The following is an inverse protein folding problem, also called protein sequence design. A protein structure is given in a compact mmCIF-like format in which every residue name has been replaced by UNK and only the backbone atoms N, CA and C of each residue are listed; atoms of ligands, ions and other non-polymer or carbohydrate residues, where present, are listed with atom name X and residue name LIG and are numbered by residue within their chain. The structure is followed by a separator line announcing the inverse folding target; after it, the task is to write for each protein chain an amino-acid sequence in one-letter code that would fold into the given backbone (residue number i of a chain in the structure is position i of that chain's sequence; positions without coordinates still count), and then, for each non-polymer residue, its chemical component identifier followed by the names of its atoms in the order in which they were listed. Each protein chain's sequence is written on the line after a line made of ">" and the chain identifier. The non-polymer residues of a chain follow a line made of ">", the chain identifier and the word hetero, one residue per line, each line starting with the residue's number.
data_IF_145201236791
#
_entry.id   IF_145201236791
#
_cell.length_a   1.000
_cell.length_b   1.000
_cell.length_c   1.000
_cell.angle_alpha   90.00
_cell.angle_beta   90.00
_cell.angle_gamma   90.00
#
_symmetry.space_group_name_H-M   'P 1'
#
loop_
_entity.id
_entity.type
_entity.pdbx_description
1 polymer ?
#
# COMPACT_ATOMS: atom_id res chain seq x y z
N UNK A 1 1.40 5.84 17.47
CA UNK A 1 0.20 4.90 18.01
C UNK A 1 -1.12 4.83 18.99
N UNK A 2 -0.47 4.92 20.20
CA UNK A 2 -2.01 4.88 20.65
C UNK A 2 -3.43 5.69 20.30
N UNK A 3 -2.72 7.11 19.67
CA UNK A 3 -4.18 8.20 18.91
C UNK A 3 -4.39 7.97 18.00
N UNK A 4 -3.31 7.07 16.93
CA UNK A 4 -4.05 6.37 15.85
C UNK A 4 -5.22 5.63 15.64
N UNK A 5 -4.55 4.44 16.88
CA UNK A 5 -5.75 2.97 17.33
C UNK A 5 -6.76 3.66 18.09
N UNK A 6 -6.86 5.35 19.06
CA UNK A 6 -8.38 5.62 19.43
C UNK A 6 -8.92 6.56 18.63
N UNK A 7 -8.15 6.69 16.94
CA UNK A 7 -8.81 7.72 15.98
C UNK A 7 -9.30 6.60 15.27
N UNK A 8 -8.87 5.58 14.68
CA UNK A 8 -9.43 4.61 14.16
C UNK A 8 -10.71 3.56 14.69
N UNK A 9 -10.13 3.49 16.08
CA UNK A 9 -11.86 2.80 16.45
C UNK A 9 -13.03 3.75 16.94
N UNK A 10 -12.29 4.72 17.55
CA UNK A 10 -13.45 5.81 17.54
C UNK A 10 -14.66 5.80 16.09
N UNK A 11 -13.76 6.28 15.09
CA UNK A 11 -14.34 6.08 13.74
C UNK A 11 -15.66 4.97 13.76
N UNK A 12 -14.75 3.85 13.79
CA UNK A 12 -15.80 2.65 13.71
C UNK A 12 -16.82 2.70 14.39
N UNK A 13 -16.58 2.98 16.28
CA UNK A 13 -17.88 2.75 16.83
C UNK A 13 -18.64 4.07 16.64
N UNK A 14 -18.10 5.15 15.81
CA UNK A 14 -19.59 5.96 15.56
C UNK A 14 -19.99 6.01 14.34
N UNK A 15 -19.68 4.32 13.66
CA UNK A 15 -20.49 3.81 12.69
C UNK A 15 -20.04 4.83 11.29
N UNK A 16 -18.87 5.47 11.14
CA UNK A 16 -18.29 6.14 9.89
C UNK A 16 -17.61 4.92 9.12
N UNK A 17 -17.23 3.40 9.24
CA UNK A 17 -16.95 2.48 8.78
C UNK A 17 -17.70 1.64 9.11
N UNK A 18 -18.15 0.64 7.72
CA UNK A 18 -19.04 -0.53 7.56
C UNK A 18 -18.74 -1.37 8.87
N UNK A 19 -19.73 -1.88 9.13
CA UNK A 19 -19.32 -3.02 10.40
C UNK A 19 -18.79 -4.26 10.04
N UNK A 20 -18.80 -4.68 8.40
CA UNK A 20 -18.11 -5.66 8.25
C UNK A 20 -16.71 -5.81 7.72
N UNK A 21 -16.16 -3.97 8.09
CA UNK A 21 -15.39 -4.18 7.66
C UNK A 21 -13.84 -5.25 8.87
N UNK A 22 -14.46 -5.15 9.66
CA UNK A 22 -13.50 -5.98 10.62
C UNK A 22 -12.93 -7.34 10.50
N UNK A 23 -13.35 -8.02 9.33
CA UNK A 23 -13.45 -9.40 8.75
C UNK A 23 -13.10 -9.32 7.63
N UNK A 24 -12.94 -7.90 6.65
CA UNK A 24 -12.78 -7.74 5.33
C UNK A 24 -11.11 -8.49 4.80
N UNK A 25 -11.63 -9.02 3.88
CA UNK A 25 -9.54 -9.14 2.69
C UNK A 25 -9.69 -8.21 2.12
N UNK A 26 -8.36 -8.56 1.18
CA UNK A 26 -7.52 -7.24 0.76
C UNK A 26 -8.38 -6.86 -0.48
N UNK A 27 -9.76 -7.14 -0.94
CA UNK A 27 -10.29 -6.43 -1.91
C UNK A 27 -11.70 -5.76 -1.67
N UNK A 28 -11.77 -5.91 -0.29
CA UNK A 28 -13.35 -6.11 0.76
C UNK A 28 -13.26 -4.28 0.61
N UNK A 29 -12.62 -3.48 0.49
CA UNK A 29 -12.18 -1.94 0.35
C UNK A 29 -13.38 -1.45 -0.61
N UNK A 30 -12.24 -1.83 -1.81
CA UNK A 30 -12.67 -1.83 -3.20
C UNK A 30 -14.25 -1.90 -3.31
N UNK A 31 -14.32 -3.73 -3.29
CA UNK A 31 -15.41 -3.63 -3.27
C UNK A 31 -16.77 -2.95 -2.43
N UNK A 32 -16.68 -2.45 -1.85
CA UNK A 32 -17.55 -1.46 -1.18
C UNK A 32 -17.61 -0.16 -1.43
N UNK A 33 -16.12 0.86 -2.20
CA UNK A 33 -16.34 1.73 -2.28
C UNK A 33 -16.80 1.13 -3.90
N UNK A 34 -17.16 0.28 -4.82
CA UNK A 34 -18.20 0.10 -5.95
C UNK A 34 -19.51 0.05 -5.70
N UNK A 35 -19.49 -0.62 -4.22
CA UNK A 35 -21.14 -0.52 -4.16
C UNK A 35 -21.70 0.71 -3.19
N UNK A 36 -21.05 2.00 -3.79
CA UNK A 36 -21.18 2.83 -2.71
C UNK A 36 -21.46 2.88 -0.87
N UNK A 37 -21.00 1.75 -0.29
CA UNK A 37 -20.62 1.62 1.46
C UNK A 37 -19.77 2.56 1.87
N UNK A 38 -18.94 3.15 1.02
CA UNK A 38 -18.01 3.92 1.70
C UNK A 38 -17.48 5.19 0.55
N UNK A 39 -17.40 6.38 0.47
CA UNK A 39 -17.14 7.14 -0.18
C UNK A 39 -15.67 7.99 0.41
N UNK A 40 -14.58 7.14 0.86
CA UNK A 40 -12.85 7.28 0.95
C UNK A 40 -12.46 5.95 0.72
N UNK A 41 -11.42 5.26 -0.18
CA UNK A 41 -10.85 4.45 0.29
C UNK A 41 -9.34 4.49 -0.11
N UNK A 42 -8.41 4.02 0.93
CA UNK A 42 -6.93 4.19 1.05
C UNK A 42 -6.52 3.27 0.18
N UNK A 43 -6.56 3.24 -1.29
CA UNK A 43 -5.92 2.11 -1.71
C UNK A 43 -4.10 2.12 -2.19
N UNK A 44 -3.40 1.62 -2.26
CA UNK A 44 -2.08 1.83 -2.31
C UNK A 44 -1.39 1.68 -4.03
N UNK A 45 -2.88 1.45 -5.38
CA UNK A 45 -2.43 1.25 -6.44
C UNK A 45 -4.30 1.74 -6.77
N UNK A 46 -3.89 1.89 -8.69
CA UNK A 46 -5.34 2.68 -9.40
C UNK A 46 -5.88 1.40 -9.25
N UNK A 47 -6.08 0.33 -7.93
CA UNK A 47 -6.81 -1.31 -8.65
C UNK A 47 -8.62 -0.52 -8.80
N UNK A 48 -8.77 0.30 -7.89
CA UNK A 48 -10.16 0.71 -7.46
C UNK A 48 -10.94 1.62 -8.98
N UNK A 49 -9.98 2.38 -9.37
CA UNK A 49 -10.33 3.64 -10.26
C UNK A 49 -10.47 2.56 -12.29
N UNK A 50 -9.64 1.73 -11.71
CA UNK A 50 -9.14 0.67 -13.03
C UNK A 50 -10.24 -0.27 -13.02
N UNK A 51 -10.83 -0.74 -12.19
CA UNK A 51 -12.09 -1.49 -11.70
C UNK A 51 -13.24 -0.88 -13.25
N UNK A 52 -13.51 0.88 -12.90
CA UNK A 52 -14.26 1.42 -13.44
C UNK A 52 -13.70 1.71 -14.89
N UNK A 53 -12.89 1.49 -14.88
CA UNK A 53 -11.91 2.09 -16.46
C UNK A 53 -12.78 2.31 -17.94
N UNK A 54 -13.75 1.28 -17.84
CA UNK A 54 -14.33 0.33 -19.23
C UNK A 54 -15.74 1.05 -19.02
N UNK A 55 -16.33 2.00 -18.12
CA UNK A 55 -17.35 2.88 -17.22
C UNK A 55 -17.38 4.21 -17.50
N UNK A 56 -16.85 4.79 -18.69
CA UNK A 56 -16.47 6.10 -18.69
C UNK A 56 -17.10 7.45 -17.21
N UNK A 57 -18.22 7.02 -16.98
CA UNK A 57 -19.09 8.05 -16.34
C UNK A 57 -18.63 7.24 -15.07
N UNK A 58 -18.34 6.48 -14.60
CA UNK A 58 -18.00 5.99 -12.92
C UNK A 58 -16.36 6.07 -13.13
N UNK A 59 -15.65 6.34 -14.30
CA UNK A 59 -14.04 6.61 -14.04
C UNK A 59 -14.10 8.01 -13.56
N UNK A 60 -15.05 8.89 -14.75
CA UNK A 60 -14.96 10.32 -14.17
C UNK A 60 -15.32 11.11 -13.14
N UNK A 61 -16.16 10.01 -12.42
CA UNK A 61 -17.42 10.45 -10.96
C UNK A 61 -16.03 9.86 -10.11
N UNK A 62 -15.05 9.03 -9.98
CA UNK A 62 -14.40 9.06 -8.86
C UNK A 62 -13.09 9.93 -9.02
N UNK A 63 -12.78 10.38 -7.67
CA UNK A 63 -11.46 11.38 -7.74
C UNK A 63 -10.23 10.68 -7.02
N UNK A 64 -9.34 10.76 -7.72
CA UNK A 64 -7.95 10.08 -7.13
C UNK A 64 -7.05 11.31 -6.46
N UNK A 65 -6.68 11.68 -5.23
CA UNK A 65 -6.11 12.47 -4.36
C UNK A 65 -4.49 11.86 -3.53
N UNK A 66 -3.78 12.49 -3.42
CA UNK A 66 -2.35 12.19 -2.97
C UNK A 66 -3.03 12.42 -1.56
N UNK A 67 -2.06 12.14 -0.70
CA UNK A 67 -1.80 12.24 0.94
C UNK A 67 -2.42 13.88 1.12
N UNK A 68 -2.86 14.33 1.62
CA UNK A 68 -3.31 15.49 2.57
C UNK A 68 -1.84 16.20 3.16
N UNK A 69 -1.76 17.28 3.02
CA UNK A 69 -0.54 17.84 4.47
C UNK A 69 -1.18 17.91 5.60
N UNK A 70 0.03 17.74 6.47
CA UNK A 70 -0.07 17.98 8.06
C UNK A 70 -0.77 19.11 8.18
N UNK A 71 -0.77 19.15 9.65
CA UNK A 71 -1.75 20.67 10.38
C UNK A 71 -0.73 21.56 9.88
N UNK A 72 0.36 21.48 9.42
CA UNK A 72 1.35 22.59 9.17
C UNK A 72 1.83 23.15 8.18
N UNK A 73 0.58 22.61 7.21
CA UNK A 73 0.75 22.41 6.02
C UNK A 73 1.93 21.62 4.89
N UNK A 74 2.75 20.91 5.59
CA UNK A 74 3.87 20.20 5.05
C UNK A 74 3.30 18.91 4.38
N UNK A 75 3.83 18.70 3.41
CA UNK A 75 3.66 17.61 2.80
C UNK A 75 3.77 16.15 3.13
N UNK A 76 2.75 15.74 3.40
CA UNK A 76 3.10 13.95 4.19
C UNK A 76 3.56 12.86 2.84
N UNK A 77 5.09 12.16 3.27
CA UNK A 77 5.52 11.25 2.41
C UNK A 77 4.87 10.09 2.53
N UNK A 78 4.63 9.25 1.43
CA UNK A 78 4.55 8.37 1.19
C UNK A 78 5.01 7.00 1.50
N UNK A 79 4.71 5.93 1.85
CA UNK A 79 5.34 4.46 2.34
C UNK A 79 5.64 3.91 0.78
N UNK A 80 6.80 3.95 0.78
CA UNK A 80 7.44 2.98 -0.38
C UNK A 80 7.21 1.78 -0.46
N UNK A 81 6.29 0.92 -0.73
CA UNK A 81 6.44 -0.45 -0.87
C UNK A 81 7.67 -1.04 -2.14
N UNK A 82 8.16 -1.86 -2.36
CA UNK A 82 9.04 -2.05 -3.73
C UNK A 82 9.00 -3.91 -3.32
N UNK A 83 7.76 -4.37 -4.94
CA UNK A 83 8.11 -5.67 -5.11
C UNK A 83 9.31 -6.27 -5.71
N UNK A 84 9.69 -7.08 -4.95
CA UNK A 84 11.39 -8.29 -5.64
C UNK A 84 10.95 -9.18 -6.28
N UNK A 85 11.58 -9.52 -7.23
CA UNK A 85 11.65 -11.16 -7.94
C UNK A 85 12.82 -11.75 -7.35
N UNK A 86 12.61 -12.73 -6.93
CA UNK A 86 13.75 -13.46 -6.57
C UNK A 86 13.59 -15.09 -6.93
N UNK A 87 15.13 -15.48 -6.82
CA UNK A 87 15.03 -16.92 -7.72
C UNK A 87 15.64 -17.98 -6.27
N UNK A 88 15.05 -18.72 -5.68
CA UNK A 88 15.36 -19.59 -4.94
C UNK A 88 16.18 -20.52 -5.23
N UNK A 89 16.68 -21.07 -3.73
CA UNK A 89 18.38 -22.12 -3.93
C UNK A 89 17.36 -23.82 -4.32
N UNK A 90 17.89 -24.04 -5.32
CA UNK A 90 17.66 -25.57 -5.56
C UNK A 90 16.49 -25.20 -6.98
N UNK A 91 16.23 -24.08 -7.51
CA UNK A 91 15.60 -23.69 -8.64
C UNK A 91 16.21 -24.26 -10.34
N UNK A 92 15.44 -25.16 -10.84
CA UNK A 92 15.96 -26.00 -12.07
C UNK A 92 16.46 -25.58 -12.95
N UNK A 93 16.21 -24.50 -13.34
CA UNK A 93 16.71 -23.92 -14.12
C UNK A 93 17.08 -21.86 -14.04
N UNK A 94 18.29 -22.07 -12.98
CA UNK A 94 18.29 -20.73 -12.30
C UNK A 94 19.01 -19.71 -13.46
N UNK A 95 19.51 -20.09 -14.82
CA UNK A 95 20.26 -18.95 -15.41
C UNK A 95 19.27 -18.31 -16.23
N UNK A 96 18.20 -19.20 -16.82
CA UNK A 96 17.44 -18.67 -17.43
C UNK A 96 16.53 -17.94 -16.92
N UNK A 97 16.14 -18.40 -15.77
CA UNK A 97 15.56 -17.41 -14.45
C UNK A 97 16.09 -15.89 -14.43
N UNK A 98 17.56 -16.22 -14.25
CA UNK A 98 18.13 -14.69 -14.44
C UNK A 98 18.33 -13.78 -15.39
N UNK A 99 18.22 -14.65 -16.52
CA UNK A 99 17.99 -13.82 -18.06
C UNK A 99 16.91 -13.50 -18.23
N UNK A 100 15.82 -14.17 -17.55
CA UNK A 100 14.18 -13.78 -17.82
C UNK A 100 13.59 -12.47 -16.99
N UNK A 101 14.89 -12.06 -15.29
CA UNK A 101 14.67 -11.19 -14.87
C UNK A 101 14.97 -9.74 -15.43
N UNK A 102 16.64 -10.07 -15.78
CA UNK A 102 17.51 -9.27 -16.75
C UNK A 102 16.30 -8.63 -17.64
N UNK A 103 15.66 -9.60 -18.19
CA UNK A 103 15.21 -8.77 -19.40
C UNK A 103 13.64 -8.61 -18.83
N UNK A 104 13.10 -8.44 -18.33
CA UNK A 104 11.71 -7.93 -17.18
C UNK A 104 12.15 -6.55 -17.22
N UNK A 105 13.46 -6.51 -16.26
CA UNK A 105 13.42 -5.46 -15.58
C UNK A 105 14.39 -4.18 -16.38
N UNK A 106 14.26 -4.35 -17.85
CA UNK A 106 14.80 -3.29 -18.90
C UNK A 106 14.20 -1.86 -18.56
N UNK A 107 14.38 -1.05 -18.65
CA UNK A 107 13.35 0.12 -18.54
C UNK A 107 12.21 0.09 -19.94
N UNK A 108 12.76 0.16 -20.76
CA UNK A 108 11.76 -0.31 -22.11
C UNK A 108 10.70 -1.38 -22.13
N UNK A 109 10.73 -2.50 -21.20
CA UNK A 109 10.54 -3.66 -21.30
C UNK A 109 9.61 -3.49 -20.35
N UNK A 110 10.01 -3.22 -18.87
CA UNK A 110 8.98 -2.64 -17.70
C UNK A 110 8.07 -1.74 -17.66
N UNK A 111 8.39 -0.92 -18.56
CA UNK A 111 7.37 0.30 -19.28
C UNK A 111 6.43 -0.46 -19.91
N UNK A 112 6.70 -0.43 -20.96
CA UNK A 112 5.56 -1.17 -21.48
C UNK A 112 4.58 -2.35 -21.07
N UNK A 113 5.45 -3.26 -20.12
CA UNK A 113 4.34 -4.11 -19.25
C UNK A 113 3.73 -3.44 -18.43
N UNK A 114 4.09 -2.52 -17.75
CA UNK A 114 3.04 -1.36 -16.64
C UNK A 114 2.15 -0.98 -17.42
N UNK A 115 2.51 -0.29 -18.56
CA UNK A 115 1.39 0.51 -19.38
C UNK A 115 0.65 -0.20 -20.29
N UNK A 116 0.87 -1.88 -20.01
CA UNK A 116 -0.55 -3.08 -20.42
C UNK A 116 -1.38 -3.02 -19.25
N UNK A 117 -0.71 -2.66 -18.11
CA UNK A 117 -1.77 -2.17 -16.89
C UNK A 117 -2.32 -1.54 -16.64
N UNK A 118 -2.37 -0.79 -17.56
CA UNK A 118 -3.14 0.99 -17.59
C UNK A 118 -2.62 1.73 -16.21
N UNK A 119 -1.19 1.73 -16.05
CA UNK A 119 -0.32 2.00 -14.57
C UNK A 119 -0.66 1.72 -13.40
N UNK A 120 -1.71 0.55 -13.38
CA UNK A 120 -2.27 -0.31 -11.64
C UNK A 120 -0.91 0.28 -10.72
N UNK A 121 0.27 -0.22 -11.34
CA UNK A 121 1.50 -0.39 -10.72
C UNK A 121 2.63 0.46 -11.05
N UNK A 122 3.07 1.16 -10.36
CA UNK A 122 4.11 1.98 -10.57
C UNK A 122 5.54 1.30 -10.36
N UNK A 123 6.42 1.85 -11.95
CA UNK A 123 7.50 1.87 -11.93
C UNK A 123 8.75 1.97 -11.01
N UNK A 124 9.45 1.09 -10.26
CA UNK A 124 10.26 0.66 -9.41
C UNK A 124 11.72 2.11 -10.14
N UNK A 125 12.07 2.10 -11.26
CA UNK A 125 12.63 2.86 -12.26
C UNK A 125 12.03 4.11 -12.28
N UNK A 126 12.15 5.48 -11.61
CA UNK A 126 11.64 6.58 -12.09
C UNK A 126 11.49 7.40 -13.21
N UNK A 127 13.27 6.97 -13.90
CA UNK A 127 13.39 7.46 -15.72
C UNK A 127 12.08 6.73 -16.56
N UNK A 128 11.39 5.45 -15.87
CA UNK A 128 10.49 5.43 -17.11
C UNK A 128 9.72 6.39 -16.95
N UNK A 129 8.82 6.51 -15.80
CA UNK A 129 8.07 8.13 -15.67
C UNK A 129 8.86 9.47 -16.74
N UNK A 130 9.94 9.61 -16.13
CA UNK A 130 10.58 10.76 -16.95
C UNK A 130 10.25 11.17 -18.29
N UNK A 131 10.52 9.87 -18.74
CA UNK A 131 10.91 9.82 -19.83
C UNK A 131 10.06 9.38 -20.94
N UNK A 132 8.64 9.07 -20.86
CA UNK A 132 7.78 9.00 -21.24
C UNK A 132 6.11 9.51 -20.59
N UNK A 133 6.06 10.47 -21.39
CA UNK A 133 4.91 11.52 -20.70
C UNK A 133 3.52 10.94 -20.86
N UNK A 134 3.31 9.65 -21.10
CA UNK A 134 1.82 9.11 -20.77
C UNK A 134 1.56 8.80 -19.21
N UNK A 135 2.59 8.69 -18.14
CA UNK A 135 2.56 8.27 -16.94
C UNK A 135 2.18 9.88 -16.48
N UNK A 136 2.34 11.38 -17.32
CA UNK A 136 2.16 12.20 -16.87
C UNK A 136 0.88 12.62 -17.68
N UNK A 137 0.30 12.06 -18.26
CA UNK A 137 -0.92 12.70 -19.00
C UNK A 137 -2.27 13.09 -18.09
N UNK A 138 -2.28 14.55 -18.25
CA UNK A 138 -3.24 15.07 -17.66
C UNK A 138 -4.60 15.06 -17.86
N UNK A 139 -4.52 14.19 -18.99
CA UNK A 139 -6.61 13.39 -19.79
C UNK A 139 -6.96 12.48 -18.69
N UNK A 140 -5.71 11.78 -18.20
CA UNK A 140 -5.78 10.57 -16.69
C UNK A 140 -5.51 11.19 -15.79
N UNK A 141 -6.40 12.00 -15.09
CA UNK A 141 -6.18 12.25 -13.23
C UNK A 141 -5.99 11.61 -12.75
N UNK A 142 -5.97 10.19 -12.61
CA UNK A 142 -5.85 9.15 -11.44
C UNK A 142 -4.61 8.83 -11.21
N UNK A 143 -4.43 8.34 -12.74
CA UNK A 143 -2.49 7.87 -13.10
C UNK A 143 -2.00 9.35 -12.88
N UNK A 144 -2.52 10.38 -13.09
CA UNK A 144 -0.88 11.77 -13.10
C UNK A 144 -1.08 11.95 -11.57
N UNK A 145 -2.25 11.78 -9.90
CA UNK A 145 -2.18 12.00 -8.90
C UNK A 145 -1.11 11.10 -8.08
N UNK A 146 -1.64 9.78 -8.65
CA UNK A 146 -0.42 8.28 -8.43
C UNK A 146 0.70 8.69 -8.58
N UNK A 147 0.93 9.02 -9.76
CA UNK A 147 2.32 8.96 -10.32
C UNK A 147 2.84 10.10 -9.63
N UNK A 148 2.51 11.46 -9.55
CA UNK A 148 3.20 12.54 -8.53
C UNK A 148 3.08 11.79 -7.25
N UNK A 149 2.48 11.62 -6.77
CA UNK A 149 2.32 11.18 -5.24
C UNK A 149 3.11 10.13 -4.79
N UNK A 150 3.78 8.94 -5.92
CA UNK A 150 4.34 7.96 -5.23
C UNK A 150 5.60 7.69 -6.03
N UNK A 151 6.04 8.51 -7.42
CA UNK A 151 7.49 8.39 -8.12
C UNK A 151 7.81 9.60 -7.75
N UNK A 152 7.10 10.71 -7.83
CA UNK A 152 7.66 12.39 -7.99
C UNK A 152 7.80 12.81 -7.01
N UNK A 153 6.61 12.53 -5.59
CA UNK A 153 6.56 12.98 -4.44
C UNK A 153 7.88 12.52 -3.19
N UNK A 154 7.27 12.83 -2.16
CA UNK A 154 8.49 12.32 -1.04
C UNK A 154 8.14 11.14 -0.59
N UNK A 155 8.97 10.37 -0.87
CA UNK A 155 8.32 8.78 -0.21
C UNK A 155 9.73 8.66 0.90
N UNK A 156 9.06 7.44 1.68
CA UNK A 156 10.34 7.21 3.00
C UNK A 156 9.65 4.95 2.23
N UNK A 157 11.12 4.74 2.96
CA UNK A 157 11.03 3.35 2.55
C UNK A 157 9.89 2.27 4.06
N UNK A 158 9.13 1.79 3.29
CA UNK A 158 8.01 0.98 4.10
C UNK A 158 9.08 -0.01 5.29
N UNK A 159 8.28 0.24 6.62
CA UNK A 159 9.34 -0.35 7.59
C UNK A 159 9.78 -2.04 7.50
N UNK A 160 9.56 -2.48 6.24
CA UNK A 160 9.85 -4.15 5.96
C UNK A 160 11.42 -4.29 5.80
N UNK A 161 11.77 -3.11 4.83
CA UNK A 161 13.21 -3.28 4.58
C UNK A 161 14.21 -2.88 5.39
N UNK A 162 13.85 -2.15 7.27
CA UNK A 162 14.90 -2.06 8.20
C UNK A 162 14.77 -3.81 9.20
N UNK A 163 13.92 -4.82 9.26
CA UNK A 163 14.31 -5.74 9.71
C UNK A 163 12.99 -6.98 8.84
N UNK A 164 13.78 -7.93 8.55
CA UNK A 164 13.27 -8.98 8.46
C UNK A 164 11.69 -9.54 8.86
N UNK A 165 12.26 -9.44 10.69
CA UNK A 165 10.91 -10.16 11.00
C UNK A 165 9.89 -9.03 11.03
N UNK A 166 9.71 -8.09 10.23
CA UNK A 166 8.40 -7.78 10.44
C UNK A 166 7.84 -8.57 9.01
N UNK A 167 8.31 -9.05 8.16
CA UNK A 167 7.30 -10.10 7.71
C UNK A 167 6.79 -10.90 8.35
N UNK A 168 7.27 -11.70 9.87
CA UNK A 168 6.59 -12.42 10.20
C UNK A 168 5.51 -11.51 11.18
N UNK A 169 6.10 -10.44 11.25
CA UNK A 169 4.77 -9.20 12.50
C UNK A 169 3.87 -9.08 11.31
N UNK A 170 3.74 -8.70 10.15
CA UNK A 170 2.67 -8.52 8.88
C UNK A 170 1.57 -9.75 8.46
N UNK A 171 2.30 -11.10 8.62
CA UNK A 171 1.71 -12.18 8.55
C UNK A 171 0.88 -12.63 9.77
N UNK A 172 1.09 -11.89 11.09
CA UNK A 172 0.71 -12.27 12.25
C UNK A 172 -0.64 -11.01 12.35
N UNK A 173 -0.63 -9.91 11.52
CA UNK A 173 -1.55 -9.14 11.76
C UNK A 173 -1.81 -8.50 12.65
N UNK A 174 -0.64 -8.14 13.49
CA UNK A 174 -0.77 -7.56 15.20
C UNK A 174 -1.07 -6.39 14.96
N UNK A 175 -1.38 -5.79 14.18
CA UNK A 175 -2.15 -4.34 14.13
C UNK A 175 -3.76 -4.45 14.27
N UNK A 176 -3.86 -4.98 13.06
CA UNK A 176 -5.71 -5.88 13.07
C UNK A 176 -5.79 -6.26 14.18
N UNK A 177 -5.56 -7.19 14.74
CA UNK A 177 -5.55 -7.99 15.96
C UNK A 177 -6.15 -6.68 17.15
N UNK A 178 -4.75 -5.28 17.34
CA UNK A 178 -5.06 -4.77 18.09
C UNK A 178 -6.09 -3.86 18.11
N UNK A 179 -6.59 -3.29 16.40
CA UNK A 179 -8.07 -2.76 16.39
C UNK A 179 -8.97 -3.32 16.52
N UNK A 180 -9.24 -4.80 16.44
CA UNK A 180 -10.41 -5.81 16.58
C UNK A 180 -10.14 -5.79 18.18
N UNK A 181 -9.81 -6.06 18.69
CA UNK A 181 -9.42 -6.17 20.32
C UNK A 181 -9.78 -4.98 21.07
N UNK A 182 -9.49 -3.79 20.54
CA UNK A 182 -10.68 -2.21 20.90
C UNK A 182 -12.08 -2.43 20.73
N UNK A 183 -12.41 -3.19 19.42
CA UNK A 183 -13.90 -2.61 19.35
C UNK A 183 -14.62 -4.19 19.69
N UNK A 184 -13.80 -4.91 19.43
CA UNK A 184 -14.69 -6.66 19.74
C UNK A 184 -14.48 -6.59 21.58
N UNK A 185 -13.44 -6.66 21.60
CA UNK A 185 -13.14 -6.73 23.43
C UNK A 185 -13.30 -5.59 24.26
N UNK A 186 -13.72 -4.68 24.09
CA UNK A 186 -13.45 -3.57 24.82
C UNK A 186 -11.98 -3.27 25.62
N UNK A 187 -11.30 -3.71 25.27
CA UNK A 187 -9.81 -3.43 25.40
C UNK A 187 -9.71 -1.95 25.59
N UNK A 188 -8.90 -1.31 26.28
CA UNK A 188 -8.08 -0.15 25.74
C UNK A 188 -7.32 0.19 24.53
N UNK A 189 -7.36 1.41 24.13
CA UNK A 189 -6.38 1.48 22.99
C UNK A 189 -4.73 1.42 23.51
N UNK A 190 -4.56 1.91 24.89
CA UNK A 190 -3.55 1.93 25.33
C UNK A 190 -3.19 0.58 25.06
N UNK A 191 -3.83 -0.29 25.94
CA UNK A 191 -3.43 -1.89 26.50
C UNK A 191 -3.28 -2.57 25.00
N UNK A 192 -3.87 -2.35 24.12
CA UNK A 192 -3.93 -2.94 22.74
C UNK A 192 -2.52 -2.36 22.27
N UNK A 193 -2.37 -1.18 22.42
CA UNK A 193 -1.02 -0.71 21.44
C UNK A 193 -0.09 -0.90 22.16
N UNK A 194 0.58 -1.50 23.56
CA UNK A 194 1.24 -2.20 24.39
C UNK A 194 1.52 -3.18 23.87
N UNK A 195 0.44 -4.16 24.18
CA UNK A 195 0.60 -5.49 23.27
C UNK A 195 0.86 -5.88 21.87
N UNK A 196 0.51 -4.91 21.15
CA UNK A 196 0.96 -4.97 19.78
C UNK A 196 2.20 -4.72 19.63
N UNK A 197 2.55 -3.68 20.20
CA UNK A 197 3.94 -3.01 20.22
C UNK A 197 5.25 -4.26 20.69
N UNK A 198 5.05 -4.49 22.10
CA UNK A 198 5.55 -5.43 22.81
C UNK A 198 5.58 -6.90 21.86
N UNK A 199 4.58 -7.35 21.54
CA UNK A 199 4.28 -8.45 20.11
C UNK A 199 5.47 -8.37 19.06
N UNK A 200 5.36 -7.39 18.83
CA UNK A 200 6.34 -6.75 17.18
C UNK A 200 8.04 -6.82 17.70
N UNK A 201 8.10 -6.47 18.64
CA UNK A 201 9.40 -5.98 19.75
C UNK A 201 10.00 -7.78 20.32
N UNK A 202 8.95 -8.72 20.55
CA UNK A 202 9.69 -9.52 20.59
C UNK A 202 9.73 -10.55 19.18
N UNK A 203 9.21 -10.56 17.96
CA UNK A 203 9.74 -11.09 17.27
C UNK A 203 10.54 -10.27 16.16
N UNK A 204 10.79 -8.80 16.72
CA UNK A 204 12.12 -8.06 15.84
C UNK A 204 13.25 -8.77 16.30
N UNK A 205 13.56 -9.00 17.47
CA UNK A 205 14.04 -9.64 18.46
C UNK A 205 14.77 -10.61 18.10
N UNK A 206 14.40 -11.33 17.51
CA UNK A 206 14.49 -12.86 16.86
C UNK A 206 15.84 -12.75 15.35
N UNK A 207 15.51 -11.26 15.03
CA UNK A 207 16.18 -11.00 13.27
C UNK A 207 17.35 -9.61 13.83
N UNK A 208 18.56 -10.31 14.48
CA UNK A 208 19.25 -9.39 15.03
C UNK A 208 19.97 -8.11 14.18
N UNK A 209 19.85 -7.29 13.78
CA UNK A 209 20.72 -6.70 12.55
C UNK A 209 21.45 -5.58 13.29
N UNK A 210 22.75 -6.28 12.27
CA UNK A 210 24.11 -5.23 12.77
C UNK A 210 23.97 -3.89 12.17
N UNK A 211 24.12 -3.31 13.05
CA UNK A 211 24.38 -1.75 12.68
C UNK A 211 25.61 -1.54 11.35
N UNK A 212 25.43 -1.29 10.50
CA UNK A 212 26.71 -1.03 9.40
C UNK A 212 27.10 -0.06 9.77
#
# INVERSE_FOLDING_TARGET
>A
MIKTITYITTAFKEGYVPPGALDWSDADDNNAFHAKQIVIDLDATLSTELAMYHDQEKYDDAVTLGLPNDNAGRPIPSLLGISGAFIPKGAKNPEAAKDFVRYVIQPNVAGEYLKAGLGRWLPAISDIVKNDPWWLDPKDPHRLAYVTQGVLGNTVPYHTVYNPGWAEANAAQIWGQAHANVIRNNMTPQVAAEGALKRIGDILAKYPITQA
#
